data_IF_930000227611
#
_entry.id   IF_930000227611
#
_cell.length_a   1.000
_cell.length_b   1.000
_cell.length_c   1.000
_cell.angle_alpha   90.00
_cell.angle_beta   90.00
_cell.angle_gamma   90.00
#
_symmetry.space_group_name_H-M   'P 1'
#
loop_
_entity.id
_entity.type
_entity.pdbx_description
1 polymer ?
#
# COMPACT_ATOMS: atom_id res chain seq x y z
N UNK A 1 22.16 55.67 27.49
CA UNK A 1 21.94 55.72 26.27
C UNK A 1 21.49 53.94 25.83
N UNK A 2 20.16 53.61 26.26
CA UNK A 2 19.39 52.99 25.58
C UNK A 2 19.55 52.40 23.93
N UNK A 3 20.13 51.45 23.66
CA UNK A 3 19.47 50.67 22.38
C UNK A 3 19.89 49.09 22.24
N UNK A 4 18.31 48.75 22.51
CA UNK A 4 17.57 47.37 22.66
C UNK A 4 18.29 46.41 21.84
N UNK A 5 19.03 45.51 22.26
CA UNK A 5 19.41 44.06 21.38
C UNK A 5 18.63 43.16 21.78
N UNK A 6 17.24 42.79 21.08
CA UNK A 6 16.46 41.63 21.44
C UNK A 6 17.24 40.53 20.92
N UNK A 7 17.04 39.67 21.70
CA UNK A 7 17.78 37.95 21.95
C UNK A 7 16.37 37.16 21.31
N UNK A 8 16.84 36.55 20.45
CA UNK A 8 15.62 35.40 19.59
C UNK A 8 16.11 34.31 20.63
N UNK A 9 15.10 33.68 21.70
CA UNK A 9 15.79 32.16 21.70
C UNK A 9 14.35 31.51 21.69
N UNK A 10 15.34 30.47 20.57
CA UNK A 10 14.16 29.17 20.14
C UNK A 10 14.26 28.07 21.25
N UNK A 11 13.02 27.91 21.79
CA UNK A 11 13.09 26.87 22.95
C UNK A 11 12.81 25.68 22.00
N UNK A 12 13.87 25.14 22.59
CA UNK A 12 14.21 23.47 22.47
C UNK A 12 13.44 22.88 23.31
N UNK A 13 12.23 22.13 22.98
CA UNK A 13 11.15 21.17 23.70
C UNK A 13 11.83 20.31 23.29
N UNK A 14 12.74 19.59 24.15
CA UNK A 14 13.26 18.43 24.12
C UNK A 14 11.85 17.22 24.71
N UNK A 15 11.40 16.74 23.56
CA UNK A 15 10.61 15.82 24.17
C UNK A 15 11.59 13.84 24.87
N UNK A 16 11.82 13.85 25.75
CA UNK A 16 12.20 12.68 26.50
C UNK A 16 11.54 11.22 25.89
N UNK A 17 12.63 10.18 25.76
CA UNK A 17 11.79 9.19 25.13
C UNK A 17 11.22 8.04 26.28
N UNK A 18 10.09 8.59 26.94
CA UNK A 18 9.87 7.80 28.12
C UNK A 18 8.59 8.15 28.70
N UNK A 19 7.10 7.60 27.75
CA UNK A 19 5.80 7.51 28.07
C UNK A 19 5.14 6.60 26.99
N UNK A 20 5.39 5.63 26.67
CA UNK A 20 4.45 4.73 25.93
C UNK A 20 3.66 3.23 26.50
N UNK A 21 2.57 3.13 26.98
CA UNK A 21 2.02 2.42 27.49
C UNK A 21 2.22 1.02 26.63
N UNK A 22 3.17 0.13 27.60
CA UNK A 22 3.38 -1.33 27.51
C UNK A 22 1.91 -2.06 27.23
N UNK A 23 1.49 -2.32 25.72
CA UNK A 23 0.68 -3.11 25.63
C UNK A 23 -0.06 -4.05 24.55
N UNK A 24 0.30 -5.16 24.19
CA UNK A 24 0.52 -6.60 22.85
C UNK A 24 0.91 -6.39 21.58
N UNK A 25 2.27 -6.68 21.57
CA UNK A 25 2.41 -6.80 20.76
C UNK A 25 2.22 -8.70 20.55
N UNK A 26 0.75 -9.43 19.88
CA UNK A 26 0.52 -10.19 19.64
C UNK A 26 1.63 -10.43 18.31
N UNK A 27 2.79 -10.58 17.98
CA UNK A 27 3.33 -11.40 16.85
C UNK A 27 2.91 -12.71 16.72
N UNK A 28 1.76 -13.52 16.01
CA UNK A 28 1.51 -14.56 16.06
C UNK A 28 2.96 -15.46 15.30
N UNK A 29 3.27 -16.00 16.17
CA UNK A 29 4.77 -17.10 15.76
C UNK A 29 3.39 -18.11 15.11
N UNK A 30 3.99 -17.63 13.32
CA UNK A 30 3.11 -19.28 12.88
C UNK A 30 4.12 -20.25 13.01
N UNK A 31 3.93 -21.35 13.82
CA UNK A 31 4.40 -22.61 13.65
C UNK A 31 4.48 -23.07 12.68
N UNK A 32 5.33 -23.17 11.24
CA UNK A 32 5.76 -23.75 10.45
C UNK A 32 5.23 -24.92 10.18
N UNK A 33 5.51 -25.60 11.68
CA UNK A 33 5.52 -27.40 11.47
C UNK A 33 4.26 -27.63 11.54
N UNK A 34 3.17 -27.04 12.02
CA UNK A 34 1.28 -27.23 11.59
C UNK A 34 1.51 -26.64 10.27
N UNK A 35 1.65 -26.45 9.77
CA UNK A 35 1.53 -26.27 8.16
C UNK A 35 1.67 -27.56 7.70
N UNK A 36 3.23 -27.94 7.93
CA UNK A 36 3.64 -29.08 6.91
C UNK A 36 2.66 -30.54 7.79
N UNK A 37 2.14 -30.76 8.84
CA UNK A 37 1.24 -31.76 8.98
C UNK A 37 -0.35 -31.42 8.39
N UNK A 38 -0.77 -30.17 7.81
CA UNK A 38 -1.99 -30.21 7.12
C UNK A 38 -1.35 -30.10 5.63
N UNK A 39 -0.28 -30.47 5.21
CA UNK A 39 0.22 -30.63 3.81
C UNK A 39 0.02 -32.02 3.29
N UNK A 40 0.76 -32.76 4.99
CA UNK A 40 0.55 -34.48 4.54
C UNK A 40 -0.74 -35.29 4.94
N UNK A 41 -1.50 -34.26 5.32
CA UNK A 41 -2.70 -34.70 5.59
C UNK A 41 -3.93 -34.70 4.56
N UNK A 42 -3.39 -33.65 3.25
CA UNK A 42 -4.20 -32.98 2.14
C UNK A 42 -3.61 -34.37 1.23
N UNK A 43 -2.64 -34.77 1.16
CA UNK A 43 -2.20 -35.76 0.36
C UNK A 43 -1.78 -37.10 0.62
N UNK A 44 -2.98 -37.93 1.03
CA UNK A 44 -2.55 -39.84 1.39
C UNK A 44 -2.01 -40.45 0.79
N UNK A 45 -2.05 -40.00 -0.26
CA UNK A 45 -1.73 -40.62 -1.70
C UNK A 45 0.26 -40.80 -2.05
N UNK A 46 0.65 -40.30 -0.89
CA UNK A 46 2.36 -40.00 -1.55
C UNK A 46 2.86 -40.86 -0.14
N UNK A 47 2.15 -41.43 0.55
CA UNK A 47 2.53 -41.96 2.16
C UNK A 47 2.74 -43.60 2.09
N UNK A 48 2.21 -44.14 0.97
CA UNK A 48 1.85 -45.51 0.72
C UNK A 48 3.02 -46.64 0.13
N UNK A 49 3.69 -46.45 -0.60
CA UNK A 49 4.95 -47.07 -1.27
C UNK A 49 6.32 -46.75 -0.37
N UNK A 50 6.54 -47.26 0.87
CA UNK A 50 7.63 -47.82 1.70
C UNK A 50 6.95 -48.54 2.64
N UNK A 51 6.11 -49.51 2.66
CA UNK A 51 6.47 -50.73 3.68
C UNK A 51 6.28 -51.61 2.82
N UNK A 52 7.07 -53.12 3.33
CA UNK A 52 6.45 -54.56 2.99
C UNK A 52 6.61 -55.44 1.77
N UNK A 53 7.70 -55.88 1.57
CA UNK A 53 7.46 -57.22 0.64
C UNK A 53 7.56 -58.61 1.85
N UNK A 54 6.50 -58.72 1.18
CA UNK A 54 6.22 -60.08 2.10
C UNK A 54 5.32 -61.02 0.92
N UNK A 55 6.00 -62.02 0.45
CA UNK A 55 5.46 -63.62 -0.26
C UNK A 55 3.60 -64.03 0.30
N UNK A 56 3.20 -64.36 -0.98
CA UNK A 56 2.97 -65.60 -1.32
C UNK A 56 1.22 -65.83 -1.27
N UNK A 57 0.86 -66.74 -2.27
CA UNK A 57 -0.26 -67.50 -2.22
C UNK A 57 -2.03 -66.77 -2.68
N UNK A 58 -2.12 -67.06 -4.06
CA UNK A 58 -3.18 -68.41 -4.73
C UNK A 58 -4.81 -67.79 -4.47
N UNK A 59 -5.25 -67.81 -5.69
CA UNK A 59 -6.68 -68.19 -6.29
C UNK A 59 -7.93 -67.68 -5.67
N UNK A 60 -8.39 -67.32 -6.84
CA UNK A 60 -10.07 -67.59 -7.07
C UNK A 60 -11.14 -66.32 -7.17
N UNK A 61 -11.79 -66.15 -8.68
CA UNK A 61 -12.90 -65.77 -9.45
C UNK A 61 -13.70 -65.20 -8.91
N UNK A 62 -14.17 -64.16 -9.65
CA UNK A 62 -15.37 -63.49 -10.12
C UNK A 62 -16.53 -62.43 -9.53
N UNK A 63 -16.46 -61.90 -9.94
CA UNK A 63 -17.81 -60.74 -10.33
C UNK A 63 -17.58 -59.79 -10.65
N UNK A 64 -17.18 -59.14 -11.72
CA UNK A 64 -17.75 -57.31 -12.29
C UNK A 64 -19.39 -56.90 -11.88
N UNK A 65 -19.61 -55.51 -11.88
CA UNK A 65 -19.87 -55.21 -13.04
C UNK A 65 -19.83 -53.43 -13.22
N UNK A 66 -18.89 -53.37 -14.29
CA UNK A 66 -18.59 -52.00 -15.05
C UNK A 66 -19.54 -50.73 -14.21
N UNK A 67 -18.10 -49.58 -14.03
CA UNK A 67 -18.78 -48.16 -14.42
C UNK A 67 -17.55 -47.44 -15.22
N UNK A 68 -17.22 -47.53 -16.41
CA UNK A 68 -16.73 -46.19 -16.93
C UNK A 68 -15.16 -45.93 -16.45
N UNK A 69 -14.18 -46.30 -16.46
CA UNK A 69 -12.76 -45.83 -16.58
C UNK A 69 -12.78 -44.41 -17.69
N UNK A 70 -12.75 -43.38 -17.31
CA UNK A 70 -12.61 -41.84 -17.91
C UNK A 70 -10.91 -41.93 -17.37
N UNK A 71 -9.86 -42.68 -17.78
CA UNK A 71 -8.80 -42.56 -17.68
C UNK A 71 -7.79 -42.87 -18.99
N UNK A 72 -8.52 -41.80 -19.76
CA UNK A 72 -7.71 -41.72 -21.45
C UNK A 72 -6.47 -41.41 -20.76
N UNK A 73 -5.52 -42.05 -21.00
CA UNK A 73 -3.95 -42.42 -21.91
C UNK A 73 -3.37 -40.98 -21.58
N UNK A 74 -2.88 -40.57 -20.03
CA UNK A 74 -1.73 -40.29 -19.89
C UNK A 74 -0.76 -41.58 -20.70
N UNK A 75 -0.44 -40.98 -22.02
CA UNK A 75 0.98 -41.90 -22.64
C UNK A 75 2.20 -42.05 -21.44
N UNK A 76 2.68 -43.25 -20.90
CA UNK A 76 3.57 -42.91 -20.63
C UNK A 76 5.60 -42.73 -21.60
N UNK A 77 5.10 -41.00 -21.27
CA UNK A 77 6.51 -40.75 -22.30
C UNK A 77 7.60 -41.23 -21.08
N UNK A 78 8.02 -42.32 -21.95
CA UNK A 78 9.42 -43.25 -21.37
C UNK A 78 10.35 -42.73 -20.96
N UNK A 79 10.53 -41.42 -20.25
CA UNK A 79 11.66 -40.97 -19.80
C UNK A 79 12.36 -42.07 -18.65
N UNK A 80 13.22 -42.81 -18.26
CA UNK A 80 13.74 -43.00 -16.97
C UNK A 80 13.62 -42.37 -16.64
N UNK A 81 13.32 -42.13 -15.04
CA UNK A 81 13.51 -41.61 -13.62
C UNK A 81 14.99 -40.52 -13.98
N UNK A 82 15.99 -41.60 -14.18
CA UNK A 82 17.59 -41.10 -14.26
C UNK A 82 17.09 -39.46 -15.50
N UNK A 83 16.91 -39.76 -16.34
CA UNK A 83 16.64 -39.06 -17.60
C UNK A 83 15.68 -37.92 -16.88
N UNK A 84 14.85 -37.85 -16.29
CA UNK A 84 14.07 -36.87 -15.95
C UNK A 84 14.97 -36.03 -14.71
N UNK A 85 15.41 -36.96 -13.50
CA UNK A 85 16.45 -35.83 -12.55
C UNK A 85 17.23 -35.45 -13.68
N UNK A 86 18.30 -35.69 -14.32
CA UNK A 86 19.01 -35.37 -15.23
C UNK A 86 19.01 -33.86 -15.85
N UNK A 87 17.52 -33.73 -16.88
CA UNK A 87 16.73 -32.77 -17.26
C UNK A 87 15.98 -31.54 -16.09
N UNK A 88 16.06 -31.76 -15.04
CA UNK A 88 15.67 -30.97 -14.06
C UNK A 88 16.40 -30.09 -13.45
N UNK A 89 18.01 -31.35 -13.54
CA UNK A 89 19.08 -30.42 -13.11
C UNK A 89 19.87 -29.58 -14.35
N UNK A 90 19.77 -29.80 -15.32
CA UNK A 90 20.39 -29.22 -16.59
C UNK A 90 19.15 -28.13 -16.51
N UNK A 91 17.98 -28.34 -16.61
CA UNK A 91 16.94 -26.93 -16.55
C UNK A 91 17.31 -25.77 -15.67
N UNK A 92 17.36 -26.26 -14.15
CA UNK A 92 17.61 -25.65 -12.67
C UNK A 92 18.88 -24.69 -13.11
N UNK A 93 19.82 -25.15 -13.56
CA UNK A 93 21.10 -24.62 -13.91
C UNK A 93 21.43 -23.65 -14.81
N UNK A 94 20.23 -24.12 -15.90
CA UNK A 94 20.13 -22.73 -17.10
C UNK A 94 19.63 -21.84 -16.86
N UNK A 95 18.30 -21.67 -15.28
CA UNK A 95 17.24 -21.19 -15.29
C UNK A 95 18.63 -19.86 -14.16
N UNK A 96 19.41 -20.91 -13.28
CA UNK A 96 20.06 -19.89 -12.49
C UNK A 96 21.53 -19.60 -13.42
N UNK A 97 21.77 -19.57 -14.38
CA UNK A 97 22.41 -19.40 -15.12
C UNK A 97 22.28 -17.91 -15.94
N UNK A 98 20.48 -17.73 -16.16
CA UNK A 98 19.95 -17.01 -16.80
C UNK A 98 20.01 -15.29 -15.81
N UNK A 99 19.14 -16.14 -14.43
CA UNK A 99 18.40 -14.76 -13.32
C UNK A 99 19.47 -14.83 -12.52
N UNK A 100 20.45 -15.98 -12.27
CA UNK A 100 21.12 -15.37 -11.03
C UNK A 100 20.42 -15.93 -10.27
N UNK A 101 21.36 -15.38 -8.92
CA UNK A 101 20.46 -15.83 -7.13
C UNK A 101 20.20 -14.40 -6.73
N UNK A 102 20.35 -13.28 -7.01
CA UNK A 102 19.99 -12.44 -5.76
C UNK A 102 19.17 -11.58 -7.22
N UNK A 103 18.70 -11.73 -8.38
CA UNK A 103 18.08 -11.03 -9.60
C UNK A 103 17.31 -10.21 -8.79
N UNK A 104 16.11 -10.66 -8.29
CA UNK A 104 14.83 -10.22 -7.31
C UNK A 104 15.15 -9.00 -6.65
N UNK A 105 16.10 -8.74 -5.75
CA UNK A 105 16.76 -7.36 -5.14
C UNK A 105 17.62 -6.63 -6.44
N UNK A 106 18.08 -6.58 -7.27
CA UNK A 106 18.32 -6.41 -8.40
C UNK A 106 17.30 -5.30 -8.98
N UNK A 107 16.19 -6.28 -9.94
CA UNK A 107 15.15 -6.04 -10.12
C UNK A 107 14.03 -5.26 -9.34
N UNK A 108 14.39 -5.16 -8.22
CA UNK A 108 13.23 -4.82 -7.63
C UNK A 108 13.61 -2.72 -7.31
N UNK A 109 15.41 -2.93 -7.27
CA UNK A 109 15.44 -1.43 -7.44
C UNK A 109 15.32 -1.05 -8.63
N UNK A 110 15.94 -1.84 -9.61
CA UNK A 110 15.88 -0.76 -11.32
C UNK A 110 14.08 -0.72 -11.33
N UNK A 111 13.78 -1.55 -10.85
CA UNK A 111 11.83 -0.97 -11.14
C UNK A 111 11.26 0.09 -10.46
N UNK A 112 12.02 -0.07 -9.10
CA UNK A 112 12.02 1.39 -8.54
C UNK A 112 12.43 2.36 -9.00
N UNK A 113 14.05 2.17 -9.45
CA UNK A 113 14.51 3.91 -10.23
C UNK A 113 13.73 4.01 -11.55
N UNK A 114 13.09 2.86 -12.39
CA UNK A 114 12.76 3.24 -13.72
C UNK A 114 11.17 3.79 -13.49
N UNK A 115 10.56 2.97 -12.83
CA UNK A 115 9.16 3.25 -12.42
C UNK A 115 8.82 3.93 -11.13
N UNK A 116 9.21 3.34 -10.52
CA UNK A 116 8.68 3.66 -8.66
C UNK A 116 8.98 5.30 -8.45
N UNK A 117 10.26 5.97 -9.04
CA UNK A 117 9.97 7.78 -8.43
C UNK A 117 9.66 7.77 -9.34
N UNK A 118 8.97 7.83 -10.77
CA UNK A 118 7.77 8.82 -11.50
C UNK A 118 6.88 8.39 -10.99
N UNK A 119 6.11 7.04 -10.81
CA UNK A 119 5.18 7.55 -9.80
C UNK A 119 5.09 8.20 -8.77
N UNK A 120 5.88 7.96 -7.55
CA UNK A 120 6.21 8.87 -6.40
C UNK A 120 5.70 10.22 -6.70
N UNK A 121 6.60 10.96 -7.77
CA UNK A 121 6.45 12.68 -8.06
C UNK A 121 4.88 12.74 -9.27
N UNK A 122 4.23 11.77 -9.61
CA UNK A 122 3.47 12.21 -10.28
C UNK A 122 2.14 12.00 -9.40
N UNK A 123 2.55 11.37 -8.19
CA UNK A 123 1.14 11.20 -6.97
C UNK A 123 1.21 12.57 -6.17
N UNK A 124 2.09 13.17 -5.59
CA UNK A 124 2.43 14.61 -5.49
C UNK A 124 1.46 15.60 -6.08
N UNK A 125 1.45 15.44 -7.31
CA UNK A 125 0.32 16.19 -7.64
C UNK A 125 0.53 17.44 -8.17
N UNK A 126 -0.03 18.63 -7.82
CA UNK A 126 0.26 19.90 -8.11
C UNK A 126 0.12 20.51 -6.16
N UNK A 127 1.78 21.43 -6.33
CA UNK A 127 1.46 21.96 -5.14
C UNK A 127 1.19 23.60 -5.14
N UNK A 128 -0.05 23.97 -4.77
CA UNK A 128 -0.69 25.30 -4.61
C UNK A 128 0.49 26.66 -3.20
N UNK A 129 1.01 27.86 -3.79
CA UNK A 129 1.84 28.00 -2.43
C UNK A 129 1.02 29.35 -2.43
N UNK A 130 0.79 29.90 -1.16
CA UNK A 130 -0.69 30.99 -1.60
C UNK A 130 0.64 32.26 -0.23
N UNK A 131 0.28 33.47 -0.79
CA UNK A 131 1.26 34.61 -0.23
C UNK A 131 0.62 34.28 1.54
N UNK A 132 1.35 33.96 2.36
CA UNK A 132 0.98 34.75 3.60
C UNK A 132 0.81 36.05 3.88
N UNK A 133 1.03 36.57 3.14
CA UNK A 133 1.26 38.55 3.53
C UNK A 133 0.22 39.20 2.44
N UNK A 134 -0.14 40.38 2.68
CA UNK A 134 -1.46 41.20 2.14
C UNK A 134 -0.86 42.40 1.65
N UNK A 135 -0.28 42.58 0.34
CA UNK A 135 0.30 43.49 -0.36
C UNK A 135 -0.10 44.76 -0.41
N UNK A 136 -1.78 44.76 -0.28
CA UNK A 136 -2.87 45.38 -0.60
C UNK A 136 -2.68 46.67 0.78
N UNK A 137 -1.57 46.48 1.58
CA UNK A 137 -1.60 47.06 2.90
C UNK A 137 -0.46 48.65 2.56
N UNK A 138 0.50 48.31 1.29
CA UNK A 138 1.09 49.10 0.93
C UNK A 138 1.70 49.30 -0.13
N UNK A 139 0.83 49.09 -0.83
CA UNK A 139 1.02 49.66 -2.75
C UNK A 139 -0.03 48.45 -3.64
N UNK A 140 -0.39 49.06 -4.55
CA UNK A 140 -1.05 48.43 -5.90
C UNK A 140 -0.98 47.26 -6.54
N UNK A 141 -0.34 46.44 -5.65
CA UNK A 141 0.42 44.71 -5.79
C UNK A 141 -0.84 43.91 -5.93
N UNK A 142 -1.28 43.45 -6.56
CA UNK A 142 -2.24 42.29 -6.98
C UNK A 142 -1.54 40.43 -6.16
N UNK A 143 -2.46 39.99 -5.63
CA UNK A 143 -2.22 38.76 -4.76
C UNK A 143 -1.57 37.75 -6.30
N UNK A 144 -0.36 37.70 -5.83
CA UNK A 144 0.22 36.50 -6.77
C UNK A 144 0.04 35.06 -5.75
N UNK A 145 -0.20 34.03 -6.65
CA UNK A 145 -0.17 32.69 -6.67
C UNK A 145 0.62 31.69 -7.40
N UNK A 146 1.11 31.05 -6.54
CA UNK A 146 2.46 29.97 -7.34
C UNK A 146 2.18 28.53 -7.53
N UNK A 147 1.91 27.68 -8.34
CA UNK A 147 1.76 26.60 -8.69
C UNK A 147 2.76 25.93 -8.89
N UNK A 148 3.61 24.86 -8.27
CA UNK A 148 4.74 24.19 -8.49
C UNK A 148 3.79 22.66 -8.72
N UNK A 149 4.40 22.56 -10.18
CA UNK A 149 4.48 20.61 -10.49
C UNK A 149 5.72 20.11 -11.14
N UNK A 150 5.82 18.73 -10.64
CA UNK A 150 6.52 17.60 -10.95
C UNK A 150 6.33 17.32 -12.64
N UNK A 151 7.50 17.17 -12.94
CA UNK A 151 7.73 16.60 -14.50
C UNK A 151 8.58 15.19 -14.67
N UNK A 152 9.28 14.84 -15.70
CA UNK A 152 10.14 13.68 -15.63
C UNK A 152 11.11 13.93 -14.59
N UNK A 153 11.10 12.90 -14.10
CA UNK A 153 12.60 11.93 -13.39
C UNK A 153 13.29 11.96 -14.29
N UNK A 154 14.81 12.54 -13.87
CA UNK A 154 16.09 11.64 -14.09
C UNK A 154 17.25 11.49 -13.36
N UNK A 155 17.82 10.38 -13.34
CA UNK A 155 18.99 9.90 -12.30
C UNK A 155 19.72 9.59 -13.10
N UNK A 156 21.18 10.24 -12.88
CA UNK A 156 22.40 10.54 -13.22
C UNK A 156 23.28 9.54 -12.25
N UNK A 157 23.94 8.69 -13.35
CA UNK A 157 24.74 7.44 -12.86
C UNK A 157 25.61 8.35 -11.59
N UNK A 158 26.88 7.34 -10.85
CA UNK A 158 27.10 7.86 -9.58
C UNK A 158 28.63 8.45 -10.10
N UNK A 159 28.50 9.98 -10.39
CA UNK A 159 30.00 10.85 -10.15
C UNK A 159 30.82 11.07 -9.15
N UNK A 160 32.29 11.14 -9.43
CA UNK A 160 32.71 11.77 -8.32
C UNK A 160 33.40 13.40 -8.78
N UNK A 161 33.42 14.27 -7.94
CA UNK A 161 33.94 15.68 -8.01
C UNK A 161 35.47 15.62 -7.69
N UNK A 162 36.03 15.96 -8.42
CA UNK A 162 37.85 15.75 -8.24
C UNK A 162 38.20 17.27 -7.73
N UNK A 163 37.47 17.87 -7.77
CA UNK A 163 37.76 19.80 -7.32
C UNK A 163 38.63 20.38 -7.86
N UNK A 164 38.73 19.95 -9.19
CA UNK A 164 39.43 20.94 -10.03
C UNK A 164 39.23 22.43 -10.33
N UNK A 165 39.71 23.59 -10.79
CA UNK A 165 38.98 24.52 -11.46
C UNK A 165 38.11 24.21 -12.32
N UNK A 166 37.14 24.73 -13.20
CA UNK A 166 37.08 24.64 -14.55
C UNK A 166 37.94 25.27 -15.54
N UNK A 167 38.93 24.19 -15.51
CA UNK A 167 40.06 24.69 -16.32
C UNK A 167 39.35 25.71 -17.71
N UNK A 168 40.20 27.09 -17.50
CA UNK A 168 39.26 27.64 -18.93
C UNK A 168 40.00 27.49 -20.62
N UNK A 169 39.24 26.54 -21.12
CA UNK A 169 39.39 26.05 -21.82
C UNK A 169 38.29 25.03 -22.40
N UNK A 170 37.40 25.19 -21.98
CA UNK A 170 35.93 24.40 -22.81
C UNK A 170 35.89 23.30 -22.59
N UNK A 171 36.27 22.30 -22.13
CA UNK A 171 36.14 21.16 -21.79
C UNK A 171 35.88 20.96 -19.98
N UNK A 172 34.53 19.79 -20.65
CA UNK A 172 33.49 19.76 -19.68
C UNK A 172 34.12 18.97 -17.89
N UNK A 173 33.76 19.67 -17.06
CA UNK A 173 34.04 19.48 -15.74
C UNK A 173 34.34 18.07 -15.84
N UNK A 174 36.11 17.56 -15.33
CA UNK A 174 35.98 16.18 -15.40
C UNK A 174 35.70 15.07 -14.22
N UNK A 175 34.12 14.80 -14.65
CA UNK A 175 33.53 13.85 -13.58
C UNK A 175 34.09 12.65 -13.99
N UNK A 176 35.14 11.62 -13.00
CA UNK A 176 35.40 10.32 -12.76
C UNK A 176 34.01 9.54 -12.55
N UNK A 177 33.76 8.57 -13.16
CA UNK A 177 33.06 7.44 -12.86
C UNK A 177 33.54 7.20 -11.47
N UNK A 178 32.40 7.00 -10.76
CA UNK A 178 32.78 6.76 -9.16
C UNK A 178 32.29 5.40 -9.16
N UNK A 179 33.26 4.50 -8.73
CA UNK A 179 33.19 3.06 -8.62
C UNK A 179 32.65 2.51 -6.98
N UNK A 180 32.05 1.37 -6.87
CA UNK A 180 31.98 1.40 -5.78
C UNK A 180 33.04 1.01 -4.99
N UNK A 181 33.94 0.02 -5.35
CA UNK A 181 35.55 -0.15 -4.75
C UNK A 181 35.87 1.65 -3.93
N UNK A 182 35.52 2.84 -5.29
CA UNK A 182 36.24 4.24 -4.29
C UNK A 182 35.04 4.42 -3.01
N UNK A 183 34.02 4.15 -3.23
CA UNK A 183 32.90 4.30 -2.06
C UNK A 183 33.33 3.93 -0.72
N UNK A 184 33.93 2.41 -1.09
CA UNK A 184 34.39 1.34 -0.05
C UNK A 184 36.04 2.47 0.70
N UNK A 185 36.49 2.58 -0.36
CA UNK A 185 38.14 3.09 0.14
C UNK A 185 38.01 4.52 0.90
N UNK A 186 37.34 4.98 0.44
CA UNK A 186 37.14 6.39 0.84
C UNK A 186 35.99 6.91 1.86
N UNK A 187 35.38 5.76 2.21
CA UNK A 187 34.22 6.22 3.50
C UNK A 187 33.05 7.01 3.02
N UNK A 188 33.04 6.68 1.47
CA UNK A 188 31.78 7.44 1.07
C UNK A 188 30.61 6.98 0.77
N UNK A 189 30.10 7.26 0.28
CA UNK A 189 28.23 6.85 -0.31
C UNK A 189 28.25 6.61 -1.96
N UNK A 190 28.11 5.54 -2.15
CA UNK A 190 27.82 5.18 -3.26
C UNK A 190 26.45 5.77 -4.36
N UNK A 191 26.37 7.09 -4.60
CA UNK A 191 24.92 7.77 -4.82
C UNK A 191 24.70 8.37 -6.60
N UNK A 192 23.32 8.23 -6.83
CA UNK A 192 23.30 8.64 -8.20
C UNK A 192 23.03 10.34 -7.73
N UNK A 193 22.93 11.00 -8.60
CA UNK A 193 22.48 12.03 -8.19
C UNK A 193 20.77 12.37 -9.45
N UNK A 194 19.71 12.50 -8.50
CA UNK A 194 18.26 12.63 -8.64
C UNK A 194 18.17 14.25 -9.54
N UNK A 195 17.47 14.34 -10.58
CA UNK A 195 16.95 15.76 -11.44
C UNK A 195 15.52 15.55 -11.72
N UNK A 196 14.82 16.56 -11.22
CA UNK A 196 13.15 16.31 -11.54
C UNK A 196 12.82 17.85 -12.03
N UNK A 197 12.46 17.44 -13.14
CA UNK A 197 12.03 18.20 -14.16
C UNK A 197 10.38 19.11 -12.93
N UNK A 198 11.03 20.41 -13.11
CA UNK A 198 10.05 20.85 -11.84
C UNK A 198 9.48 22.61 -12.48
N UNK A 199 7.94 22.75 -12.61
CA UNK A 199 7.41 23.70 -13.32
C UNK A 199 6.62 24.70 -12.37
N UNK A 200 6.88 25.28 -12.62
CA UNK A 200 6.59 27.35 -11.78
C UNK A 200 5.63 27.62 -12.33
N UNK A 201 4.21 28.07 -12.44
CA UNK A 201 3.25 28.44 -12.77
C UNK A 201 3.04 29.85 -12.20
N UNK A 202 3.78 30.90 -11.82
CA UNK A 202 2.97 32.27 -11.37
C UNK A 202 1.84 32.64 -11.97
N UNK A 203 0.27 33.01 -11.01
CA UNK A 203 -0.75 33.73 -11.35
C UNK A 203 -1.12 34.55 -10.57
N UNK A 204 -2.28 35.76 -11.36
CA UNK A 204 -3.23 36.31 -10.23
C UNK A 204 -4.69 35.38 -10.49
N UNK A 205 -5.31 35.74 -9.51
CA UNK A 205 -6.67 35.19 -9.31
C UNK A 205 -7.67 36.88 -9.49
N UNK A 206 -8.51 36.47 -10.45
CA UNK A 206 -8.88 38.09 -10.80
C UNK A 206 -10.57 37.05 -11.27
N UNK A 207 -11.44 37.91 -10.12
CA UNK A 207 -12.54 37.62 -9.96
C UNK A 207 -13.64 38.13 -11.26
N UNK A 208 -14.05 37.69 -12.47
CA UNK A 208 -14.50 37.89 -13.42
C UNK A 208 -15.62 37.33 -13.00
N UNK A 209 -16.72 38.88 -12.80
CA UNK A 209 -18.58 38.86 -13.35
C UNK A 209 -18.48 38.34 -14.37
N UNK A 210 -18.97 37.59 -15.25
CA UNK A 210 -20.25 37.10 -16.14
C UNK A 210 -21.75 37.67 -16.05
N UNK A 211 -21.70 38.79 -16.45
CA UNK A 211 -22.77 39.43 -17.15
C UNK A 211 -23.75 38.42 -17.56
N UNK A 212 -24.17 37.35 -17.16
CA UNK A 212 -24.72 36.40 -18.37
C UNK A 212 -26.50 36.69 -17.30
N UNK A 213 -27.39 37.60 -18.42
CA UNK A 213 -28.27 37.94 -17.93
C UNK A 213 -29.16 36.39 -18.62
N UNK A 214 -29.64 36.42 -16.97
CA UNK A 214 -30.49 35.26 -17.00
C UNK A 214 -31.00 34.13 -15.71
N UNK A 215 -29.53 33.99 -15.54
CA UNK A 215 -29.46 32.67 -14.15
C UNK A 215 -28.29 32.86 -13.38
N UNK A 216 -28.34 33.42 -11.83
CA UNK A 216 -26.67 33.02 -10.83
C UNK A 216 -25.72 33.64 -11.46
N UNK A 217 -25.44 34.49 -10.38
CA UNK A 217 -23.51 34.85 -10.94
C UNK A 217 -22.94 33.76 -10.47
N UNK A 218 -22.78 33.12 -11.26
CA UNK A 218 -21.84 32.62 -11.11
C UNK A 218 -20.07 32.91 -11.14
N UNK A 219 -19.48 33.16 -9.65
CA UNK A 219 -18.05 33.82 -9.67
C UNK A 219 -17.05 32.70 -10.32
N UNK A 220 -16.23 32.77 -11.22
CA UNK A 220 -14.96 31.90 -12.13
C UNK A 220 -13.59 32.48 -11.42
N UNK A 221 -13.09 31.93 -10.88
CA UNK A 221 -12.00 32.11 -10.91
C UNK A 221 -10.86 32.39 -11.99
N UNK A 222 -10.97 33.47 -12.72
CA UNK A 222 -10.35 33.65 -13.73
C UNK A 222 -8.07 33.44 -13.40
N UNK A 223 -7.72 32.21 -13.94
CA UNK A 223 -6.54 32.07 -13.49
C UNK A 223 -5.20 33.42 -14.41
N UNK A 224 -4.46 34.27 -14.54
CA UNK A 224 -3.98 34.48 -15.50
C UNK A 224 -2.24 34.32 -15.20
N UNK A 225 -1.92 33.75 -16.03
CA UNK A 225 -0.14 33.04 -15.96
C UNK A 225 0.35 34.62 -16.22
N UNK A 226 1.00 34.93 -14.99
CA UNK A 226 1.94 36.35 -15.23
C UNK A 226 3.46 35.48 -15.45
N UNK A 227 3.61 34.12 -15.48
CA UNK A 227 5.46 33.72 -15.94
C UNK A 227 5.03 32.24 -15.33
N UNK A 228 5.84 31.19 -16.73
CA UNK A 228 5.58 30.11 -16.66
C UNK A 228 7.19 29.41 -17.06
N UNK A 229 7.81 29.20 -15.99
CA UNK A 229 9.13 28.25 -16.02
C UNK A 229 9.64 26.99 -15.68
N UNK A 230 10.08 26.12 -16.63
CA UNK A 230 10.37 24.72 -16.72
C UNK A 230 11.65 24.50 -16.02
N UNK A 231 12.18 23.80 -15.08
CA UNK A 231 13.80 23.67 -15.30
C UNK A 231 14.08 22.79 -14.28
N UNK A 232 14.89 21.66 -14.86
CA UNK A 232 15.38 20.40 -14.12
C UNK A 232 16.41 21.13 -12.96
N UNK A 233 15.56 20.63 -11.83
CA UNK A 233 16.14 20.98 -10.09
C UNK A 233 16.81 20.07 -9.68
N UNK A 234 18.14 19.72 -9.37
CA UNK A 234 18.67 18.51 -8.36
C UNK A 234 17.95 18.77 -7.29
N UNK A 235 17.07 17.58 -6.79
CA UNK A 235 16.40 17.78 -6.02
C UNK A 235 17.45 16.73 -4.84
N UNK A 236 17.96 15.85 -5.28
CA UNK A 236 19.06 14.76 -4.40
C UNK A 236 19.83 14.11 -4.48
N UNK A 237 20.46 12.77 -3.83
CA UNK A 237 20.91 11.82 -4.59
C UNK A 237 20.48 10.58 -3.64
N UNK A 238 20.30 9.74 -4.23
CA UNK A 238 20.13 8.20 -4.27
C UNK A 238 20.90 7.51 -4.32
N UNK A 239 21.24 6.48 -2.92
CA UNK A 239 22.12 5.44 -3.13
C UNK A 239 21.91 4.26 -3.90
N UNK A 240 23.09 3.91 -5.06
CA UNK A 240 22.84 3.07 -6.07
C UNK A 240 23.19 1.76 -5.21
N UNK A 241 22.44 0.57 -5.79
CA UNK A 241 22.62 -0.83 -5.71
C UNK A 241 23.33 -1.25 -6.20
N UNK A 242 24.61 -2.25 -5.37
CA UNK A 242 26.23 -2.55 -6.69
C UNK A 242 25.30 -3.59 -7.85
N UNK A 243 25.66 -3.70 -8.84
CA UNK A 243 25.35 -4.17 -10.02
C UNK A 243 23.81 -3.88 -10.43
N UNK A 244 23.07 -3.19 -10.13
CA UNK A 244 21.91 -2.28 -11.10
C UNK A 244 22.16 -1.85 -12.38
N UNK A 245 21.60 -1.15 -13.02
CA UNK A 245 21.08 -0.79 -13.91
C UNK A 245 22.28 0.42 -14.08
N UNK A 246 22.16 1.29 -12.71
CA UNK A 246 22.85 2.46 -12.61
C UNK A 246 23.98 2.43 -12.04
N UNK A 247 24.29 1.07 -11.82
CA UNK A 247 25.96 0.84 -11.47
C UNK A 247 26.75 0.77 -12.63
N UNK A 248 28.30 1.48 -12.46
CA UNK A 248 29.09 1.37 -13.77
C UNK A 248 29.43 0.02 -13.58
N UNK A 249 29.47 -0.94 -12.83
CA UNK A 249 30.05 -2.18 -12.87
C UNK A 249 29.16 -3.36 -13.54
N UNK A 250 27.91 -2.91 -13.88
CA UNK A 250 27.10 -3.69 -15.19
C UNK A 250 28.15 -3.73 -15.91
N UNK A 251 28.39 -2.97 -16.80
CA UNK A 251 29.60 -2.85 -18.09
C UNK A 251 31.15 -2.71 -17.94
N UNK A 252 31.08 -2.94 -16.57
CA UNK A 252 32.71 -2.49 -16.54
C UNK A 252 33.29 -4.08 -17.27
N UNK A 253 34.39 -3.61 -18.14
CA UNK A 253 35.09 -4.34 -18.23
C UNK A 253 36.14 -5.48 -17.21
N UNK A 254 36.63 -4.09 -16.04
CA UNK A 254 37.19 -4.79 -15.04
C UNK A 254 36.30 -4.57 -13.66
N UNK A 255 35.70 -6.10 -13.77
CA UNK A 255 35.16 -6.11 -12.17
C UNK A 255 35.69 -6.03 -10.96
N UNK A 256 35.20 -5.77 -9.95
CA UNK A 256 36.40 -5.86 -8.73
C UNK A 256 35.98 -7.24 -8.06
N UNK A 257 35.17 -8.14 -8.35
CA UNK A 257 35.53 -9.91 -8.08
C UNK A 257 34.56 -10.10 -8.84
N UNK A 258 35.03 -11.32 -9.77
CA UNK A 258 34.11 -11.88 -10.32
C UNK A 258 32.40 -12.48 -10.12
N UNK A 259 32.76 -12.89 -8.57
CA UNK A 259 31.95 -14.01 -7.89
C UNK A 259 30.95 -13.05 -6.82
N UNK A 260 31.27 -11.78 -6.81
CA UNK A 260 30.41 -11.08 -6.23
C UNK A 260 29.20 -10.99 -7.00
N UNK A 261 28.23 -10.89 -6.20
CA UNK A 261 26.64 -11.23 -6.71
C UNK A 261 25.74 -9.62 -6.93
N UNK A 262 26.31 -8.82 -6.28
CA UNK A 262 25.70 -7.66 -6.18
C UNK A 262 24.77 -7.64 -5.17
N UNK A 263 23.42 -6.06 -5.10
CA UNK A 263 22.69 -6.39 -3.88
C UNK A 263 22.53 -5.70 -3.14
N UNK A 264 23.45 -5.07 -2.98
CA UNK A 264 23.97 -4.36 -1.36
C UNK A 264 24.07 -2.85 -1.99
N UNK A 265 24.08 -2.14 -0.91
CA UNK A 265 24.46 -0.53 -1.37
C UNK A 265 25.57 -0.31 -0.25
N UNK A 266 26.80 1.03 -1.08
CA UNK A 266 28.20 1.53 -0.23
C UNK A 266 27.67 2.55 0.65
N UNK A 267 27.53 2.59 2.02
CA UNK A 267 27.02 3.88 2.16
C UNK A 267 27.88 4.29 3.36
N UNK A 268 28.49 5.16 3.64
CA UNK A 268 29.76 5.32 4.16
C UNK A 268 31.23 4.49 4.37
N UNK A 269 31.14 4.51 3.18
CA UNK A 269 32.31 2.99 3.11
C UNK A 269 31.26 1.71 3.73
N UNK A 270 30.86 1.51 4.28
CA UNK A 270 30.29 0.08 4.23
C UNK A 270 29.00 -0.48 3.75
N UNK A 271 28.88 -1.76 3.52
CA UNK A 271 28.04 -2.45 2.85
C UNK A 271 26.87 -2.55 3.88
N UNK A 272 25.40 -2.17 2.83
CA UNK A 272 24.58 -3.01 3.42
C UNK A 272 23.38 -3.45 2.56
N UNK A 273 22.59 -4.10 3.21
CA UNK A 273 21.58 -5.05 2.49
C UNK A 273 20.24 -4.66 2.95
N UNK A 274 18.94 -4.54 2.21
CA UNK A 274 17.55 -4.66 2.68
C UNK A 274 17.39 -6.22 2.64
N UNK A 275 16.63 -6.23 3.62
CA UNK A 275 15.89 -7.45 3.84
C UNK A 275 14.71 -7.34 3.54
N UNK A 276 14.12 -8.31 2.81
CA UNK A 276 12.68 -8.71 2.78
C UNK A 276 11.56 -8.27 3.71
N UNK A 277 10.66 -7.63 4.03
CA UNK A 277 9.91 -7.67 5.25
C UNK A 277 8.40 -8.02 4.78
N UNK A 278 7.93 -9.22 5.26
CA UNK A 278 6.59 -10.02 4.95
C UNK A 278 5.28 -8.80 5.41
N UNK A 279 4.74 -8.60 4.95
CA UNK A 279 3.33 -7.50 5.07
C UNK A 279 2.55 -8.66 4.50
N UNK A 280 1.04 -8.11 5.29
CA UNK A 280 0.04 -8.86 5.09
C UNK A 280 -0.54 -7.89 3.78
N UNK A 281 -1.37 -8.92 3.10
CA UNK A 281 -2.02 -8.05 1.45
C UNK A 281 -2.93 -7.14 2.20
N UNK A 282 -3.20 -5.82 1.85
CA UNK A 282 -4.48 -4.78 1.72
C UNK A 282 -5.40 -5.21 1.01
N UNK A 283 -5.26 -5.66 -0.19
CA UNK A 283 -6.10 -5.28 -1.19
C UNK A 283 -7.01 -7.10 -1.19
N UNK A 284 -6.96 -7.60 0.36
CA UNK A 284 -8.01 -8.54 0.59
C UNK A 284 -8.16 -8.63 1.47
N UNK A 285 -9.87 -9.22 1.80
CA UNK A 285 -10.61 -9.50 2.80
C UNK A 285 -9.91 -10.46 3.70
N UNK A 286 -9.88 -10.19 4.99
CA UNK A 286 -9.58 -11.00 5.59
C UNK A 286 -10.41 -11.81 7.04
N UNK A 287 -10.78 -13.14 6.94
CA UNK A 287 -11.16 -13.71 7.53
C UNK A 287 -10.93 -14.40 9.07
N UNK A 288 -11.50 -14.26 10.25
CA UNK A 288 -11.03 -14.61 10.97
C UNK A 288 -12.36 -15.20 12.10
N UNK A 289 -12.22 -16.26 12.18
CA UNK A 289 -13.63 -16.99 13.21
C UNK A 289 -13.47 -16.52 14.47
N UNK A 290 -11.91 -16.77 15.24
CA UNK A 290 -11.85 -16.56 16.67
C UNK A 290 -11.11 -15.29 16.96
N UNK A 291 -11.63 -14.23 18.00
CA UNK A 291 -12.50 -15.21 18.70
C UNK A 291 -14.17 -14.68 18.32
N UNK A 292 -14.45 -14.21 17.49
CA UNK A 292 -15.71 -13.99 16.78
C UNK A 292 -15.41 -13.80 15.08
N UNK A 293 -16.69 -14.37 14.51
CA UNK A 293 -16.49 -14.08 13.38
C UNK A 293 -16.50 -12.50 12.21
N UNK A 294 -14.58 -12.55 12.44
CA UNK A 294 -14.70 -10.57 12.00
C UNK A 294 -13.84 -10.73 10.36
N UNK A 295 -14.82 -10.32 9.35
CA UNK A 295 -14.38 -9.46 8.31
C UNK A 295 -13.37 -8.18 8.15
N UNK A 296 -12.14 -8.21 7.81
CA UNK A 296 -11.18 -7.16 8.36
C UNK A 296 -11.14 -6.75 6.41
N UNK A 297 -10.77 -5.43 6.29
CA UNK A 297 -10.60 -4.83 5.42
C UNK A 297 -9.37 -3.99 6.33
N UNK A 298 -8.06 -4.13 5.28
CA UNK A 298 -6.86 -2.89 5.96
C UNK A 298 -6.54 -2.13 4.97
N UNK A 299 -6.85 -1.04 5.18
CA UNK A 299 -6.45 0.00 4.16
C UNK A 299 -4.46 0.61 5.04
N UNK A 300 -3.68 0.81 3.49
CA UNK A 300 -2.36 1.10 3.77
C UNK A 300 -2.21 2.12 5.02
N UNK A 301 -3.35 3.12 4.96
CA UNK A 301 -3.37 3.88 6.20
C UNK A 301 -3.97 3.21 7.26
N UNK A 302 -2.88 3.11 8.18
CA UNK A 302 -2.68 2.56 9.83
C UNK A 302 -3.84 3.01 10.62
N UNK A 303 -4.72 3.76 10.59
CA UNK A 303 -5.79 4.27 11.51
C UNK A 303 -7.21 4.17 10.41
N UNK A 304 -7.27 3.40 9.79
CA UNK A 304 -8.48 3.10 8.70
C UNK A 304 -8.80 1.91 8.31
N UNK A 305 -9.08 0.98 9.43
CA UNK A 305 -9.79 -0.21 9.08
C UNK A 305 -11.08 -0.38 9.23
N UNK A 306 -11.84 -0.87 8.56
CA UNK A 306 -13.22 -1.30 8.40
C UNK A 306 -13.15 -2.85 8.84
N UNK A 307 -14.01 -2.71 9.47
CA UNK A 307 -14.27 -4.03 10.05
C UNK A 307 -15.64 -4.38 10.31
N UNK A 308 -16.16 -5.87 9.48
CA UNK A 308 -17.46 -6.22 9.85
C UNK A 308 -17.56 -7.23 10.33
N UNK A 309 -18.32 -7.18 12.19
CA UNK A 309 -17.86 -8.61 12.87
C UNK A 309 -19.58 -8.82 13.08
N UNK A 310 -19.16 -10.41 13.27
CA UNK A 310 -20.93 -10.82 14.31
C UNK A 310 -20.34 -11.13 15.56
N UNK A 311 -21.04 -10.05 16.35
CA UNK A 311 -21.10 -9.83 17.88
C UNK A 311 -22.10 -10.49 18.30
N UNK A 312 -22.05 -9.98 20.11
CA UNK A 312 -23.50 -10.32 20.74
C UNK A 312 -24.03 -8.89 20.79
N UNK A 313 -24.97 -8.44 21.04
CA UNK A 313 -25.61 -7.30 20.97
C UNK A 313 -24.92 -6.26 21.94
N UNK A 314 -24.58 -4.91 21.97
CA UNK A 314 -24.46 -4.43 23.00
C UNK A 314 -25.16 -4.01 24.08
N UNK A 315 -26.52 -4.07 24.04
CA UNK A 315 -27.46 -4.00 24.98
C UNK A 315 -28.25 -5.45 25.52
N UNK A 316 -28.02 -6.20 25.91
CA UNK A 316 -28.51 -7.45 26.82
C UNK A 316 -29.81 -6.89 27.04
N UNK A 317 -30.23 -5.58 27.21
CA UNK A 317 -31.98 -5.06 28.41
C UNK A 317 -33.00 -5.50 27.56
N UNK A 318 -33.47 -5.58 26.67
CA UNK A 318 -34.61 -5.90 25.97
C UNK A 318 -35.40 -6.96 25.30
N UNK A 319 -34.64 -7.89 24.75
CA UNK A 319 -34.51 -8.92 24.07
C UNK A 319 -33.61 -10.08 24.67
N UNK A 320 -33.91 -11.03 25.30
CA UNK A 320 -33.19 -11.99 25.45
C UNK A 320 -32.95 -13.21 24.55
N UNK A 321 -33.13 -13.04 23.39
CA UNK A 321 -33.32 -13.88 22.28
C UNK A 321 -32.74 -13.59 21.13
N UNK A 322 -31.78 -11.96 21.11
CA UNK A 322 -30.98 -11.76 20.17
C UNK A 322 -29.50 -12.73 20.49
N UNK A 323 -28.92 -13.50 19.81
CA UNK A 323 -27.47 -13.85 20.70
C UNK A 323 -26.33 -13.27 19.57
N UNK A 324 -26.68 -12.60 18.72
CA UNK A 324 -25.75 -12.43 17.19
C UNK A 324 -26.12 -11.46 16.85
N UNK A 325 -25.32 -10.29 15.87
CA UNK A 325 -25.60 -8.86 15.09
C UNK A 325 -24.54 -8.78 14.30
N UNK A 326 -25.31 -8.16 13.55
CA UNK A 326 -23.85 -7.74 12.31
C UNK A 326 -23.56 -6.68 12.62
N UNK A 327 -22.10 -5.84 13.09
CA UNK A 327 -21.72 -4.41 13.22
C UNK A 327 -20.74 -4.21 12.22
N UNK A 328 -20.46 -2.87 11.76
CA UNK A 328 -19.11 -2.30 11.14
C UNK A 328 -18.54 -0.95 11.85
N UNK A 329 -17.44 -1.72 12.50
CA UNK A 329 -16.63 -0.65 13.30
C UNK A 329 -15.81 0.12 11.96
N UNK A 330 -16.46 1.21 11.70
CA UNK A 330 -15.57 2.33 11.02
C UNK A 330 -14.79 3.39 11.46
N UNK A 331 -13.72 3.78 11.10
CA UNK A 331 -13.06 5.29 12.26
C UNK A 331 -13.50 5.28 13.61
N UNK A 332 -13.28 3.81 14.50
CA UNK A 332 -13.88 3.74 15.83
C UNK A 332 -15.11 3.99 16.02
N UNK A 333 -16.25 4.06 15.53
CA UNK A 333 -17.44 4.09 15.78
C UNK A 333 -17.68 2.68 15.44
N UNK A 334 -18.81 2.27 16.04
CA UNK A 334 -19.98 0.75 16.24
C UNK A 334 -21.10 0.92 15.68
N UNK A 335 -21.44 1.10 14.09
CA UNK A 335 -22.30 1.07 13.49
C UNK A 335 -23.07 -0.54 12.71
N UNK A 336 -24.14 -0.35 13.90
CA UNK A 336 -24.97 -1.55 12.76
C UNK A 336 -24.98 -2.14 11.19
N UNK A 337 -24.89 -2.89 10.37
CA UNK A 337 -24.78 -2.78 9.42
C UNK A 337 -26.38 -2.09 8.35
N UNK A 338 -27.27 -2.23 9.02
CA UNK A 338 -28.65 -1.83 8.47
C UNK A 338 -27.95 -0.34 8.31
N UNK A 339 -28.11 0.33 9.68
CA UNK A 339 -27.54 2.05 9.56
C UNK A 339 -27.09 2.06 8.59
N UNK A 340 -25.64 1.61 8.27
CA UNK A 340 -24.67 1.74 7.22
C UNK A 340 -25.43 1.46 6.03
N UNK A 341 -26.00 0.69 5.79
CA UNK A 341 -26.55 0.64 4.46
C UNK A 341 -27.54 1.67 4.10
N UNK A 342 -28.47 1.43 4.37
CA UNK A 342 -29.43 3.35 4.89
C UNK A 342 -28.82 4.45 3.96
N UNK A 343 -27.58 4.63 5.25
CA UNK A 343 -26.65 5.68 5.01
C UNK A 343 -25.89 5.55 3.38
N UNK A 344 -25.78 4.64 3.10
CA UNK A 344 -25.13 4.50 1.36
C UNK A 344 -26.38 4.78 0.69
N UNK A 345 -27.47 4.69 1.22
CA UNK A 345 -28.34 5.12 -0.03
C UNK A 345 -29.80 4.13 -0.89
N UNK A 346 -28.90 2.81 0.35
CA UNK A 346 -30.40 1.89 -0.21
C UNK A 346 -32.08 2.42 0.28
N UNK A 347 -32.79 1.81 -0.33
CA UNK A 347 -33.97 2.16 -0.08
C UNK A 347 -35.10 1.57 0.60
N UNK A 348 -34.78 0.25 0.95
CA UNK A 348 -35.60 -1.06 1.56
C UNK A 348 -34.67 -1.78 2.06
N UNK A 349 -35.63 -2.40 3.08
CA UNK A 349 -34.58 -3.68 3.83
C UNK A 349 -34.51 -4.80 2.49
N UNK A 350 -35.87 -5.21 1.96
CA UNK A 350 -35.92 -5.95 0.54
C UNK A 350 -34.30 -6.00 0.04
N UNK A 351 -33.79 -4.42 -0.90
CA UNK A 351 -32.90 -4.68 -1.48
C UNK A 351 -31.02 -4.72 -0.82
N UNK A 352 -31.14 -4.52 1.08
CA UNK A 352 -30.43 -4.93 1.40
C UNK A 352 -30.05 -6.46 1.66
N UNK A 353 -30.85 -7.19 1.97
CA UNK A 353 -31.22 -8.46 1.55
C UNK A 353 -30.98 -9.15 0.36
N UNK A 354 -31.19 -8.60 -0.65
CA UNK A 354 -30.75 -9.08 -2.07
C UNK A 354 -29.42 -8.52 -2.22
N UNK A 355 -28.93 -7.39 -1.81
CA UNK A 355 -27.71 -7.35 -1.94
C UNK A 355 -26.69 -7.82 -1.27
N UNK A 356 -26.85 -8.83 0.19
CA UNK A 356 -26.01 -9.81 0.92
C UNK A 356 -25.98 -10.85 0.30
N UNK A 357 -27.60 -11.13 -0.87
CA UNK A 357 -27.32 -12.57 -1.40
C UNK A 357 -27.26 -13.75 -0.70
N UNK A 358 -28.08 -13.81 0.45
CA UNK A 358 -27.84 -15.13 1.59
C UNK A 358 -28.98 -16.16 1.02
N UNK A 359 -28.86 -17.19 1.48
CA UNK A 359 -29.75 -18.42 1.14
C UNK A 359 -30.80 -18.27 2.71
N UNK A 360 -31.89 -17.60 2.11
CA UNK A 360 -33.18 -17.48 2.93
C UNK A 360 -33.75 -18.64 3.54
N UNK A 361 -34.18 -20.17 3.22
CA UNK A 361 -34.01 -21.32 3.51
C UNK A 361 -33.66 -21.25 4.89
N UNK A 362 -32.29 -20.63 5.22
CA UNK A 362 -31.59 -20.95 6.68
C UNK A 362 -31.97 -20.02 7.38
N UNK A 363 -32.96 -20.59 8.48
CA UNK A 363 -33.26 -20.01 9.85
C UNK A 363 -32.05 -19.41 10.49
N UNK A 364 -31.08 -19.76 10.55
CA UNK A 364 -30.04 -19.04 11.17
C UNK A 364 -29.51 -17.73 10.78
N UNK A 365 -29.13 -17.44 9.24
CA UNK A 365 -29.04 -16.26 8.78
C UNK A 365 -30.29 -15.32 9.13
N UNK A 366 -31.42 -15.67 8.34
CA UNK A 366 -32.82 -15.02 8.70
C UNK A 366 -32.71 -14.18 10.32
N UNK A 367 -32.58 -15.18 11.01
CA UNK A 367 -32.49 -14.92 13.05
C UNK A 367 -31.40 -13.49 12.85
N UNK A 368 -29.90 -13.92 12.13
CA UNK A 368 -29.10 -13.08 12.43
C UNK A 368 -29.62 -11.44 11.27
N UNK A 369 -29.86 -11.54 10.30
CA UNK A 369 -30.27 -10.18 9.92
C UNK A 369 -31.83 -9.82 10.43
N UNK A 370 -32.29 -10.50 10.94
CA UNK A 370 -33.75 -9.49 11.90
C UNK A 370 -33.22 -9.42 13.47
N UNK A 371 -32.05 -10.25 13.46
CA UNK A 371 -31.52 -9.59 15.39
C UNK A 371 -30.92 -8.26 14.80
N UNK A 372 -29.73 -8.25 13.14
CA UNK A 372 -29.34 -6.55 13.53
C UNK A 372 -30.42 -5.55 12.82
N UNK A 373 -31.44 -5.94 12.24
CA UNK A 373 -32.37 -4.74 12.07
C UNK A 373 -33.14 -4.51 13.44
N UNK A 374 -33.34 -5.17 14.26
CA UNK A 374 -33.92 -4.88 16.14
C UNK A 374 -33.18 -3.93 16.43
N UNK A 375 -31.60 -4.47 16.34
CA UNK A 375 -30.78 -3.60 17.11
C UNK A 375 -30.60 -2.19 16.77
N UNK A 376 -30.73 -2.06 15.01
CA UNK A 376 -30.76 -0.84 14.28
C UNK A 376 -31.96 -0.08 14.36
N UNK A 377 -32.79 -0.45 14.70
CA UNK A 377 -34.23 -0.17 15.37
C UNK A 377 -34.25 1.15 16.69
N UNK A 378 -33.84 0.21 17.51
CA UNK A 378 -33.22 0.46 18.63
C UNK A 378 -32.43 1.62 18.62
N UNK A 379 -31.28 1.51 18.22
CA UNK A 379 -30.74 2.34 18.46
C UNK A 379 -30.93 3.87 18.00
N UNK A 380 -31.28 3.65 16.44
CA UNK A 380 -31.96 4.72 16.19
C UNK A 380 -33.41 4.62 15.09
N UNK A 381 -34.46 5.48 15.96
CA UNK A 381 -35.76 5.21 15.40
C UNK A 381 -36.18 5.95 14.04
N UNK A 382 -36.71 4.66 14.02
CA UNK A 382 -36.86 5.33 11.70
C UNK A 382 -35.79 5.48 10.96
N UNK A 383 -35.02 5.03 11.00
CA UNK A 383 -33.63 4.96 10.18
C UNK A 383 -33.73 4.77 9.21
N UNK A 384 -35.17 4.49 8.54
CA UNK A 384 -35.58 4.42 7.14
C UNK A 384 -35.93 5.42 6.88
N UNK A 385 -35.83 6.51 7.56
CA UNK A 385 -36.61 8.24 6.83
C UNK A 385 -35.25 8.91 6.27
N UNK A 386 -35.33 9.03 5.16
CA UNK A 386 -34.16 9.76 4.48
C UNK A 386 -33.43 10.47 5.19
N UNK A 387 -32.47 10.81 5.12
CA UNK A 387 -31.03 11.57 5.58
C UNK A 387 -30.93 11.37 6.83
N UNK A 388 -31.60 10.39 8.10
CA UNK A 388 -31.92 10.09 9.47
C UNK A 388 -30.15 8.77 9.71
N UNK A 389 -30.43 8.33 9.22
CA UNK A 389 -28.91 7.39 9.30
C UNK A 389 -27.49 8.08 8.76
N UNK A 390 -27.36 8.85 8.11
CA UNK A 390 -26.56 9.62 7.81
C UNK A 390 -26.34 10.41 8.71
N UNK A 391 -26.90 11.33 9.59
CA UNK A 391 -27.27 12.16 10.67
C UNK A 391 -26.60 10.89 11.79
N UNK A 392 -27.25 10.21 12.36
CA UNK A 392 -26.79 9.06 13.53
C UNK A 392 -25.17 8.78 12.86
N UNK A 393 -25.03 8.62 11.89
CA UNK A 393 -23.41 8.37 12.16
C UNK A 393 -22.56 9.82 12.29
N UNK A 394 -23.42 10.68 11.51
CA UNK A 394 -22.45 11.84 12.16
C UNK A 394 -22.40 12.30 12.96
N UNK A 395 -23.17 11.74 13.96
CA UNK A 395 -23.23 12.23 15.67
C UNK A 395 -22.21 11.62 16.38
N UNK A 396 -22.38 10.05 15.66
CA UNK A 396 -21.53 9.19 16.43
C UNK A 396 -19.54 9.55 16.17
N UNK A 397 -19.43 10.05 14.82
CA UNK A 397 -18.51 10.12 14.45
C UNK A 397 -17.79 11.67 14.81
N UNK A 398 -18.77 12.59 15.50
CA UNK A 398 -18.59 13.58 16.18
C UNK A 398 -18.17 13.71 17.40
N UNK A 399 -18.98 12.49 17.91
CA UNK A 399 -18.93 11.92 19.47
C UNK A 399 -17.04 11.23 19.83
N UNK A 400 -16.25 11.00 18.86
CA UNK A 400 -15.13 10.87 19.30
C UNK A 400 -14.12 11.73 19.47
N UNK A 401 -13.05 11.38 20.47
CA UNK A 401 -12.02 11.97 21.43
C UNK A 401 -11.45 12.87 19.81
N UNK A 402 -11.29 12.37 19.06
CA UNK A 402 -10.56 13.33 17.97
C UNK A 402 -11.39 12.77 16.17
N UNK A 403 -12.22 13.54 16.10
CA UNK A 403 -13.07 13.44 15.17
C UNK A 403 -12.78 14.14 13.40
N UNK A 404 -12.77 13.21 12.49
CA UNK A 404 -12.00 13.89 11.32
C UNK A 404 -12.88 15.52 11.15
N UNK A 405 -11.96 16.56 10.28
CA UNK A 405 -12.61 17.72 10.08
C UNK A 405 -13.22 17.08 8.64
N UNK A 406 -13.26 16.65 8.37
CA UNK A 406 -14.02 16.33 6.89
C UNK A 406 -15.32 16.01 7.14
N UNK A 407 -16.29 16.27 5.92
CA UNK A 407 -17.59 16.15 5.94
C UNK A 407 -17.90 14.74 6.14
N UNK A 408 -19.01 14.14 6.62
CA UNK A 408 -19.17 12.59 6.56
C UNK A 408 -19.14 12.08 5.16
N UNK A 409 -19.72 12.61 3.84
CA UNK A 409 -19.88 12.07 2.36
C UNK A 409 -17.92 12.11 2.48
N UNK A 410 -17.50 12.72 2.52
CA UNK A 410 -16.14 12.73 1.97
C UNK A 410 -15.37 11.53 2.66
N UNK A 411 -15.59 10.93 4.47
CA UNK A 411 -15.28 10.91 5.03
C UNK A 411 -15.21 9.15 4.25
N UNK A 412 -17.04 9.07 4.27
CA UNK A 412 -17.48 7.63 3.12
C UNK A 412 -16.58 7.15 1.91
N UNK A 413 -16.32 8.51 1.23
CA UNK A 413 -16.06 8.43 -0.05
C UNK A 413 -14.57 7.97 0.23
N UNK A 414 -14.16 8.35 0.85
CA UNK A 414 -12.41 8.64 1.02
C UNK A 414 -12.01 7.12 1.79
N UNK A 415 -12.63 6.75 2.97
CA UNK A 415 -12.16 5.91 3.92
C UNK A 415 -13.05 4.48 4.35
N UNK A 416 -14.15 4.26 3.73
CA UNK A 416 -15.00 3.20 3.85
C UNK A 416 -13.79 1.90 2.97
N UNK A 417 -14.46 2.56 1.27
CA UNK A 417 -13.62 1.42 0.33
C UNK A 417 -13.01 2.63 -0.64
N UNK A 418 -11.57 2.65 -0.32
CA UNK A 418 -10.59 3.54 -0.90
C UNK A 418 -10.31 2.92 -2.29
N UNK A 419 -10.09 1.91 -2.40
CA UNK A 419 -9.66 0.82 -3.46
C UNK A 419 -11.23 0.79 -4.48
N UNK A 420 -12.45 1.01 -4.67
CA UNK A 420 -13.34 0.96 -5.49
C UNK A 420 -13.89 2.03 -6.18
N UNK A 421 -13.65 3.56 -5.51
CA UNK A 421 -13.56 4.47 -5.91
C UNK A 421 -13.57 6.12 -6.56
N UNK A 422 -12.13 5.10 -7.55
CA UNK A 422 -10.94 5.63 -8.42
C UNK A 422 -11.56 5.01 -9.68
#
# INVERSE_FOLDING_TARGET
MDEDGGTWSIANGGAHPDDLPNGIDDAMDIDLAAIMDIVEDLNPAAASSSSSMKKSGKENEKGSPSSMDEDEDLEDLGFSEEYLTKFCKDVSVSFFNQYGLISHQINSFNDFVNCGLQRLFDSVGEISVEPGYDPSKKGDGEWKYATISFGAVSMERPAMWLGGKPQTDGKKEEHLHFLPKHARLQNMTYAARMKVEMKVQVYTQQLVTSDKFKTGVEQYLHKEIISEETKPVLIGKIPVMVKSNLCWMEEAEKRDCDFDHGGYFVIKGTEKVFIAQEQICLKRLWIAERPCWTIAYRSELRRRRLYVKIEAPASEKKCPQIKKVINVHFLSCHIPLWILMFALGMSSDKEIVETIDVDMGNNSFVNLLLSTIYEADELCDGFRKDGKALKYIEEEIKSLKFPPEESISECLEKYLLPFLGT
#
